data_IF_776267643249
#
_entry.id   IF_776267643249
#
_cell.length_a   1.000
_cell.length_b   1.000
_cell.length_c   1.000
_cell.angle_alpha   90.00
_cell.angle_beta   90.00
_cell.angle_gamma   90.00
#
_symmetry.space_group_name_H-M   'P 1'
#
loop_
_entity.id
_entity.type
_entity.pdbx_description
1 polymer ?
#
# COMPACT_ATOMS: atom_id res chain seq x y z
N UNK A 1 10.65 -15.67 -66.67
CA UNK A 1 11.25 -14.37 -67.61
C UNK A 1 11.08 -13.28 -67.59
N UNK A 2 12.27 -12.98 -67.41
CA UNK A 2 12.81 -11.46 -67.69
C UNK A 2 11.69 -10.23 -68.35
N UNK A 3 11.91 -8.86 -67.79
CA UNK A 3 11.22 -8.16 -68.21
C UNK A 3 11.83 -6.71 -67.25
N UNK A 4 13.03 -5.97 -67.43
CA UNK A 4 13.62 -5.05 -66.46
C UNK A 4 13.31 -3.58 -67.28
N UNK A 5 13.14 -2.53 -65.96
CA UNK A 5 13.79 -1.04 -66.34
C UNK A 5 11.68 -0.24 -66.47
N UNK A 6 11.64 0.72 -66.44
CA UNK A 6 12.36 2.02 -66.06
C UNK A 6 11.59 2.87 -65.32
N UNK A 7 12.31 3.76 -64.48
CA UNK A 7 11.77 5.07 -63.23
C UNK A 7 12.10 6.38 -64.12
N UNK A 8 11.44 7.60 -63.87
CA UNK A 8 12.20 8.27 -63.01
C UNK A 8 11.36 9.28 -61.93
N UNK A 9 11.86 9.61 -61.09
CA UNK A 9 11.75 11.42 -60.83
C UNK A 9 11.13 11.42 -59.70
N UNK A 10 10.85 11.50 -58.07
CA UNK A 10 12.25 11.91 -57.80
C UNK A 10 11.93 13.65 -57.29
N UNK A 11 11.25 13.83 -55.48
CA UNK A 11 11.60 14.65 -55.01
C UNK A 11 11.48 14.94 -53.48
N UNK A 12 12.42 14.52 -53.07
CA UNK A 12 12.86 14.65 -51.36
C UNK A 12 13.01 15.87 -51.05
N UNK A 13 11.95 16.16 -49.99
CA UNK A 13 12.25 17.60 -49.52
C UNK A 13 12.34 17.35 -47.83
N UNK A 14 14.04 17.70 -47.43
CA UNK A 14 14.41 18.89 -46.24
C UNK A 14 15.32 19.21 -46.62
N UNK A 15 15.93 20.45 -45.59
CA UNK A 15 15.87 20.64 -44.33
C UNK A 15 15.48 22.27 -43.96
N UNK A 16 15.73 22.71 -42.76
CA UNK A 16 16.66 23.17 -41.99
C UNK A 16 15.79 23.41 -40.80
N UNK A 17 16.30 23.00 -39.37
CA UNK A 17 17.02 24.08 -38.20
C UNK A 17 15.75 23.88 -37.30
N UNK A 18 16.25 22.83 -35.92
CA UNK A 18 16.76 23.32 -35.23
C UNK A 18 16.69 24.17 -33.93
N UNK A 19 15.72 23.90 -32.80
CA UNK A 19 16.04 24.41 -31.57
C UNK A 19 15.89 23.34 -30.29
N UNK A 20 16.69 22.98 -29.72
CA UNK A 20 17.10 22.29 -28.53
C UNK A 20 16.65 23.23 -27.26
N UNK A 21 15.71 21.85 -26.71
CA UNK A 21 15.34 22.50 -25.24
C UNK A 21 15.21 21.30 -24.21
N UNK A 22 16.76 21.19 -23.68
CA UNK A 22 16.31 19.91 -22.92
C UNK A 22 16.41 20.62 -21.78
N UNK A 23 15.08 19.72 -20.59
CA UNK A 23 14.86 20.47 -19.20
C UNK A 23 15.05 18.66 -18.63
N UNK A 24 16.65 18.69 -18.44
CA UNK A 24 16.50 16.92 -17.19
C UNK A 24 16.17 17.74 -16.07
N UNK A 25 16.05 16.74 -15.20
CA UNK A 25 15.73 17.08 -13.56
C UNK A 25 15.45 17.90 -12.89
N UNK A 26 14.51 17.53 -12.22
CA UNK A 26 14.68 18.03 -10.83
C UNK A 26 13.61 16.48 -9.81
N UNK A 27 14.25 15.90 -9.68
CA UNK A 27 14.47 15.09 -8.41
C UNK A 27 15.15 15.26 -7.42
N UNK A 28 14.36 16.00 -6.53
CA UNK A 28 14.82 16.66 -5.25
C UNK A 28 14.70 15.41 -3.99
N UNK A 29 15.86 14.67 -3.56
CA UNK A 29 15.65 13.64 -2.46
C UNK A 29 15.23 14.52 -1.53
N UNK A 30 13.76 14.07 -0.98
CA UNK A 30 13.55 14.62 0.50
C UNK A 30 14.65 13.84 1.44
N UNK A 31 15.59 14.45 1.71
CA UNK A 31 16.77 13.91 2.86
C UNK A 31 16.36 14.19 4.60
N UNK A 32 15.78 13.29 5.21
CA UNK A 32 15.38 13.53 6.46
C UNK A 32 15.45 14.57 7.57
N UNK A 33 13.83 14.61 8.13
CA UNK A 33 13.68 15.04 8.81
C UNK A 33 14.42 14.32 10.69
N UNK A 34 14.57 15.05 11.55
CA UNK A 34 15.34 14.67 12.93
C UNK A 34 14.48 14.47 13.90
N UNK A 35 13.67 13.30 14.01
CA UNK A 35 12.68 13.56 15.31
C UNK A 35 13.65 13.22 16.80
N UNK A 36 12.95 14.50 17.06
CA UNK A 36 13.64 15.01 18.58
C UNK A 36 12.27 14.50 19.19
N UNK A 37 12.75 12.73 20.04
CA UNK A 37 11.96 12.12 20.91
C UNK A 37 11.93 13.44 22.30
N UNK A 38 10.62 13.39 22.08
CA UNK A 38 10.66 13.71 23.61
C UNK A 38 10.22 12.78 24.70
N UNK A 39 10.65 12.39 25.62
CA UNK A 39 10.22 11.65 26.94
C UNK A 39 9.50 12.13 27.61
N UNK A 40 7.94 11.70 27.81
CA UNK A 40 6.76 12.10 28.32
C UNK A 40 7.48 11.50 30.16
N UNK A 41 7.75 12.19 31.35
CA UNK A 41 8.14 11.74 32.62
C UNK A 41 6.46 11.93 33.23
N UNK A 42 5.90 11.01 33.61
CA UNK A 42 5.21 10.39 35.05
C UNK A 42 6.27 10.45 36.10
N UNK A 43 5.73 10.77 36.89
CA UNK A 43 5.95 11.12 38.64
C UNK A 43 5.16 9.73 39.50
N UNK A 44 6.18 8.84 39.77
CA UNK A 44 5.81 8.37 41.48
C UNK A 44 6.12 7.99 42.02
N UNK A 45 6.22 8.48 43.51
CA UNK A 45 7.16 8.53 44.52
C UNK A 45 7.05 7.30 45.44
N UNK A 46 8.19 7.42 45.71
CA UNK A 46 8.25 6.66 47.76
C UNK A 46 7.94 5.56 47.68
N UNK A 47 9.26 4.27 47.82
CA UNK A 47 9.47 3.52 49.27
C UNK A 47 10.85 2.76 48.90
N UNK A 48 11.59 3.19 50.30
CA UNK A 48 12.79 2.21 49.82
C UNK A 48 12.89 2.08 51.24
N UNK A 49 12.21 0.44 51.65
CA UNK A 49 12.90 -0.04 52.64
C UNK A 49 12.55 -1.66 53.00
N UNK A 50 13.88 -2.39 53.05
CA UNK A 50 14.42 -3.22 54.13
C UNK A 50 13.35 -4.72 54.63
N UNK A 51 13.63 -5.82 53.53
CA UNK A 51 13.47 -6.82 54.26
C UNK A 51 14.43 -8.08 53.70
N UNK A 52 15.23 -8.77 54.02
CA UNK A 52 15.63 -9.99 54.32
C UNK A 52 16.01 -11.22 53.12
N UNK A 53 17.49 -11.30 52.96
CA UNK A 53 18.00 -12.78 53.11
C UNK A 53 16.79 -13.94 52.77
N UNK A 54 16.49 -14.54 51.78
CA UNK A 54 16.37 -15.92 51.68
C UNK A 54 17.20 -16.62 50.39
N UNK A 55 17.93 -17.20 50.75
CA UNK A 55 18.71 -18.25 50.08
C UNK A 55 17.68 -18.81 49.07
N UNK A 56 17.30 -18.54 47.48
CA UNK A 56 16.67 -19.40 46.67
C UNK A 56 17.79 -20.35 45.93
N UNK A 57 17.73 -21.93 45.75
CA UNK A 57 18.38 -22.76 45.00
C UNK A 57 18.21 -22.18 43.81
N UNK A 58 18.74 -21.67 42.61
CA UNK A 58 18.66 -21.49 41.48
C UNK A 58 19.17 -22.78 40.35
N UNK A 59 18.72 -24.05 40.73
CA UNK A 59 19.02 -24.92 39.54
C UNK A 59 18.79 -24.06 38.29
N UNK A 60 20.16 -23.65 37.32
CA UNK A 60 20.36 -23.33 35.93
C UNK A 60 20.03 -24.21 35.14
N UNK A 61 18.74 -23.66 33.87
CA UNK A 61 18.10 -24.68 33.15
C UNK A 61 19.63 -24.50 32.14
N UNK A 62 20.73 -25.11 32.11
CA UNK A 62 21.71 -25.28 30.97
C UNK A 62 21.50 -24.91 29.29
N UNK A 63 21.98 -23.68 29.38
CA UNK A 63 21.80 -22.85 28.62
C UNK A 63 22.62 -23.64 27.35
N UNK A 64 21.41 -24.36 26.67
CA UNK A 64 22.13 -25.16 25.54
C UNK A 64 22.48 -24.04 24.16
N UNK A 65 23.33 -23.68 24.04
CA UNK A 65 24.56 -22.97 22.63
C UNK A 65 23.70 -23.89 21.69
N UNK A 66 22.72 -23.39 21.12
CA UNK A 66 22.39 -23.93 19.76
C UNK A 66 23.14 -23.70 18.33
N UNK A 67 24.23 -24.06 18.53
CA UNK A 67 25.04 -23.95 17.02
C UNK A 67 24.48 -23.61 15.81
N UNK A 68 24.64 -22.62 15.02
CA UNK A 68 23.56 -22.09 14.20
C UNK A 68 23.12 -23.18 12.95
N UNK A 69 22.28 -23.52 12.66
CA UNK A 69 21.93 -24.62 11.63
C UNK A 69 21.15 -26.12 12.22
N UNK A 70 21.07 -26.40 13.48
CA UNK A 70 20.27 -27.90 14.02
C UNK A 70 18.95 -27.10 14.19
N UNK A 71 18.37 -27.84 13.85
CA UNK A 71 17.11 -27.68 14.35
C UNK A 71 16.54 -28.69 15.66
N UNK A 72 16.39 -27.15 16.77
CA UNK A 72 16.07 -27.48 17.99
C UNK A 72 14.27 -28.59 18.29
N UNK A 73 14.83 -29.85 18.22
CA UNK A 73 13.08 -30.92 18.40
C UNK A 73 13.03 -31.08 20.00
N UNK A 74 13.67 -30.67 20.90
CA UNK A 74 13.44 -30.91 22.42
C UNK A 74 11.98 -30.44 22.97
N UNK A 75 11.39 -29.13 22.10
CA UNK A 75 10.00 -28.68 22.26
C UNK A 75 9.19 -29.69 21.90
N UNK A 76 9.21 -30.58 20.40
CA UNK A 76 8.37 -31.36 20.12
C UNK A 76 8.32 -33.01 20.95
N UNK A 77 9.54 -32.94 22.05
CA UNK A 77 9.30 -34.49 22.11
C UNK A 77 9.69 -34.23 24.00
N UNK A 78 8.98 -33.12 24.37
CA UNK A 78 8.88 -32.71 25.77
C UNK A 78 8.02 -34.07 26.45
N UNK A 79 6.64 -34.80 25.71
CA UNK A 79 6.08 -36.36 26.15
C UNK A 79 7.34 -37.58 26.43
N UNK A 80 8.12 -37.69 25.06
CA UNK A 80 9.23 -38.61 25.65
C UNK A 80 9.96 -37.84 26.16
N UNK A 81 10.64 -36.73 26.68
CA UNK A 81 11.42 -36.21 27.83
C UNK A 81 10.75 -36.61 28.89
N UNK A 82 9.85 -36.36 29.21
CA UNK A 82 8.76 -36.47 30.83
C UNK A 82 8.74 -38.49 30.81
N UNK A 83 8.35 -39.30 29.88
CA UNK A 83 8.33 -40.46 30.16
C UNK A 83 9.58 -40.75 30.25
N UNK A 84 10.56 -40.59 29.69
CA UNK A 84 12.11 -40.91 30.16
C UNK A 84 12.22 -40.20 31.09
N UNK A 85 12.44 -38.90 32.19
CA UNK A 85 12.51 -39.13 32.91
C UNK A 85 11.84 -39.76 34.51
N UNK A 86 9.97 -40.10 34.04
CA UNK A 86 9.19 -40.73 35.07
C UNK A 86 9.66 -42.27 35.37
N UNK A 87 10.26 -42.75 33.99
CA UNK A 87 11.14 -44.02 33.94
C UNK A 87 12.51 -44.07 34.26
N UNK A 88 13.58 -43.15 34.40
CA UNK A 88 14.80 -42.97 35.55
C UNK A 88 14.62 -42.60 36.67
N UNK A 89 13.22 -42.32 37.46
CA UNK A 89 13.07 -42.05 38.68
C UNK A 89 13.14 -40.47 39.29
N UNK A 90 13.51 -39.89 38.22
CA UNK A 90 13.98 -38.33 38.32
C UNK A 90 12.57 -37.50 38.63
N UNK A 91 11.76 -38.07 38.60
CA UNK A 91 9.84 -37.38 38.99
C UNK A 91 9.19 -38.54 39.57
N UNK A 92 8.56 -38.09 40.44
CA UNK A 92 7.74 -39.52 41.16
C UNK A 92 6.35 -39.14 40.56
N UNK A 93 5.79 -38.31 39.93
CA UNK A 93 4.35 -38.12 39.25
C UNK A 93 4.41 -38.11 38.01
N UNK A 94 3.77 -38.67 37.18
CA UNK A 94 3.53 -38.24 35.98
C UNK A 94 3.25 -37.08 35.40
N UNK A 95 3.24 -36.04 34.67
CA UNK A 95 2.02 -34.42 34.43
C UNK A 95 1.19 -35.39 33.89
N UNK A 96 -0.12 -34.40 33.95
CA UNK A 96 -1.38 -34.57 33.45
C UNK A 96 -1.05 -34.43 32.39
N UNK A 97 -0.40 -33.40 31.58
CA UNK A 97 -0.72 -33.27 30.31
C UNK A 97 -0.03 -34.45 29.39
N UNK A 98 0.73 -35.36 29.95
CA UNK A 98 1.53 -36.40 28.96
C UNK A 98 0.51 -37.20 28.46
N UNK A 99 -0.65 -37.59 28.99
CA UNK A 99 -2.05 -38.24 28.23
C UNK A 99 -2.77 -37.61 27.27
N UNK A 100 -2.89 -36.11 27.32
CA UNK A 100 -3.25 -35.83 26.30
C UNK A 100 -2.39 -35.56 25.01
N UNK A 101 -1.48 -35.29 25.45
CA UNK A 101 0.06 -35.18 24.38
C UNK A 101 0.14 -36.44 23.37
N UNK A 102 -0.39 -37.29 24.43
CA UNK A 102 -0.28 -39.05 23.45
C UNK A 102 -1.39 -38.99 22.75
N UNK A 103 -2.76 -38.62 23.08
CA UNK A 103 -3.93 -38.27 22.03
C UNK A 103 -4.09 -37.63 21.29
N UNK A 104 -3.20 -36.71 20.97
CA UNK A 104 -2.93 -35.40 20.18
C UNK A 104 -1.08 -35.05 20.15
N UNK A 105 -0.93 -35.71 18.99
CA UNK A 105 0.21 -35.68 19.00
C UNK A 105 1.11 -34.63 17.95
N UNK A 106 2.26 -33.40 18.77
CA UNK A 106 2.45 -32.64 18.07
C UNK A 106 2.95 -32.82 16.48
N UNK A 107 2.65 -31.92 15.34
CA UNK A 107 2.48 -32.08 14.44
C UNK A 107 4.36 -31.76 13.54
N UNK A 108 4.71 -32.89 12.45
CA UNK A 108 5.91 -32.49 12.13
C UNK A 108 5.71 -31.89 10.87
N UNK A 109 6.39 -30.49 11.15
CA UNK A 109 5.89 -29.45 10.38
C UNK A 109 7.28 -29.08 10.32
N UNK A 110 8.37 -29.52 10.34
CA UNK A 110 9.62 -29.06 9.57
C UNK A 110 10.29 -28.91 8.18
N UNK A 111 9.19 -29.46 7.43
CA UNK A 111 9.54 -30.17 5.89
C UNK A 111 9.28 -29.16 5.35
N UNK A 112 9.83 -28.31 4.17
CA UNK A 112 9.54 -27.50 3.71
C UNK A 112 8.63 -28.02 1.96
N UNK A 113 7.16 -27.72 2.17
CA UNK A 113 6.62 -27.81 1.30
C UNK A 113 6.67 -27.38 0.20
N UNK A 114 6.05 -27.68 -1.21
CA UNK A 114 5.90 -26.86 -2.39
C UNK A 114 4.50 -26.66 -2.20
N UNK A 115 4.43 -24.92 -2.18
CA UNK A 115 3.07 -24.04 -2.30
C UNK A 115 2.63 -24.33 -3.60
N UNK A 116 0.73 -24.46 -3.59
CA UNK A 116 0.12 -24.09 -4.40
C UNK A 116 0.43 -23.12 -5.59
N UNK A 117 -0.16 -23.64 -6.39
CA UNK A 117 0.59 -22.67 -8.10
C UNK A 117 -1.14 -21.43 -7.89
N UNK A 118 -0.30 -20.54 -7.79
CA UNK A 118 -1.53 -19.53 -8.16
C UNK A 118 -1.52 -19.20 -9.72
N UNK A 119 -2.94 -19.84 -10.80
CA UNK A 119 -2.80 -18.96 -11.84
C UNK A 119 -3.62 -17.48 -11.70
N UNK A 120 -3.19 -17.05 -12.56
CA UNK A 120 -4.20 -16.06 -13.42
C UNK A 120 -5.23 -16.66 -14.14
N UNK A 121 -6.45 -16.87 -13.47
CA UNK A 121 -7.50 -17.62 -14.34
C UNK A 121 -8.23 -16.17 -14.56
N UNK A 122 -9.26 -16.29 -15.86
CA UNK A 122 -10.38 -15.33 -16.02
C UNK A 122 -11.16 -16.10 -16.54
N UNK A 123 -12.98 -15.61 -16.25
CA UNK A 123 -14.07 -16.48 -16.32
C UNK A 123 -14.72 -15.82 -17.55
N UNK A 124 -15.40 -16.29 -18.63
CA UNK A 124 -15.91 -15.62 -19.39
C UNK A 124 -16.92 -16.03 -20.04
N UNK A 125 -18.11 -15.37 -20.55
CA UNK A 125 -19.49 -15.85 -20.76
C UNK A 125 -19.18 -15.84 -22.79
N UNK A 126 -19.37 -16.43 -23.39
CA UNK A 126 -19.11 -16.81 -24.71
C UNK A 126 -20.19 -17.06 -25.48
N UNK A 127 -20.34 -17.10 -26.42
CA UNK A 127 -20.80 -17.95 -27.55
C UNK A 127 -20.20 -18.57 -28.54
N UNK A 128 -19.92 -19.77 -28.24
CA UNK A 128 -19.14 -20.65 -29.20
C UNK A 128 -19.85 -20.94 -30.47
N UNK A 129 -18.76 -21.20 -31.35
CA UNK A 129 -19.49 -20.83 -32.78
C UNK A 129 -20.12 -22.13 -33.04
N UNK A 130 -21.64 -22.56 -32.85
CA UNK A 130 -21.81 -23.97 -33.32
C UNK A 130 -22.20 -24.62 -32.03
N UNK A 131 -22.43 -23.73 -30.46
CA UNK A 131 -23.14 -24.14 -29.46
C UNK A 131 -24.55 -22.92 -29.61
N UNK A 132 -25.74 -23.09 -29.78
CA UNK A 132 -26.82 -22.43 -29.18
C UNK A 132 -27.06 -21.96 -28.05
N UNK A 133 -26.34 -22.67 -27.10
CA UNK A 133 -26.16 -21.69 -25.28
C UNK A 133 -24.88 -21.08 -25.43
N UNK A 134 -24.60 -20.54 -24.49
CA UNK A 134 -23.51 -19.62 -23.94
C UNK A 134 -22.98 -20.73 -22.96
N UNK A 135 -21.52 -20.81 -23.19
CA UNK A 135 -20.34 -21.18 -22.01
C UNK A 135 -19.68 -20.72 -21.62
N UNK A 136 -19.78 -21.25 -20.34
CA UNK A 136 -18.55 -20.18 -19.80
C UNK A 136 -17.13 -21.42 -19.88
N UNK A 137 -16.31 -20.08 -20.54
CA UNK A 137 -14.91 -20.16 -20.80
C UNK A 137 -13.74 -19.82 -20.08
N UNK A 138 -12.75 -21.05 -19.69
CA UNK A 138 -11.93 -20.10 -18.37
C UNK A 138 -10.61 -19.98 -19.44
N UNK A 139 -10.06 -18.43 -19.48
CA UNK A 139 -9.02 -18.36 -20.28
C UNK A 139 -8.21 -18.40 -18.94
N UNK A 140 -6.87 -18.85 -18.90
CA UNK A 140 -5.80 -19.14 -18.42
C UNK A 140 -4.94 -18.45 -18.89
N UNK A 141 -4.55 -17.69 -18.64
CA UNK A 141 -3.30 -16.87 -19.20
C UNK A 141 -2.00 -17.82 -18.90
N UNK A 142 -1.96 -18.84 -19.79
CA UNK A 142 -0.60 -19.49 -19.37
C UNK A 142 0.94 -18.84 -20.00
N UNK A 143 1.18 -17.90 -19.25
CA UNK A 143 2.73 -17.20 -19.36
C UNK A 143 3.61 -18.29 -19.44
N UNK A 144 3.88 -18.15 -20.39
CA UNK A 144 5.53 -19.63 -20.85
C UNK A 144 6.28 -19.26 -19.88
N UNK A 145 6.53 -20.44 -18.72
CA UNK A 145 7.40 -20.15 -17.62
C UNK A 145 8.44 -20.39 -18.08
N UNK A 146 9.85 -19.92 -17.69
CA UNK A 146 11.31 -20.25 -18.11
C UNK A 146 11.28 -20.92 -16.30
N UNK A 147 12.08 -22.23 -16.29
CA UNK A 147 12.66 -22.65 -15.55
C UNK A 147 12.80 -22.15 -14.21
N UNK A 148 12.32 -22.36 -12.56
CA UNK A 148 12.78 -21.50 -11.86
C UNK A 148 13.81 -21.92 -11.10
N UNK A 149 14.96 -21.27 -10.91
CA UNK A 149 15.72 -21.53 -10.15
C UNK A 149 15.37 -22.61 -8.59
N UNK A 150 16.22 -23.49 -8.10
CA UNK A 150 15.84 -23.93 -7.45
C UNK A 150 15.54 -23.25 -5.99
N UNK A 151 16.30 -22.10 -5.32
CA UNK A 151 15.61 -21.53 -4.39
C UNK A 151 14.48 -20.54 -4.61
N UNK A 152 13.66 -20.69 -5.81
CA UNK A 152 12.32 -20.39 -5.54
C UNK A 152 10.94 -21.24 -5.60
N UNK A 153 11.28 -23.00 -5.14
CA UNK A 153 10.52 -23.63 -5.72
C UNK A 153 10.03 -24.20 -4.15
N UNK A 154 10.13 -23.63 -3.39
CA UNK A 154 9.48 -23.40 -1.92
C UNK A 154 9.00 -22.05 -1.57
N UNK A 155 9.25 -20.95 -2.72
CA UNK A 155 9.13 -19.85 -2.28
C UNK A 155 7.30 -19.70 -2.58
N UNK A 156 6.54 -19.04 -1.53
CA UNK A 156 5.14 -18.74 -1.82
C UNK A 156 4.82 -17.89 -3.08
N UNK A 157 4.00 -18.29 -3.60
CA UNK A 157 3.56 -17.55 -4.72
C UNK A 157 2.29 -16.51 -4.16
N UNK A 158 2.65 -15.47 -5.46
CA UNK A 158 1.99 -14.05 -5.40
C UNK A 158 0.64 -14.31 -5.80
N UNK A 159 -0.31 -14.29 -5.17
CA UNK A 159 -1.95 -14.12 -5.07
C UNK A 159 -2.06 -12.97 -6.48
N UNK A 160 -2.54 -12.97 -7.31
CA UNK A 160 -3.21 -11.97 -8.29
C UNK A 160 -4.15 -12.30 -9.01
N UNK A 161 -5.13 -11.31 -9.19
CA UNK A 161 -6.54 -11.37 -8.99
C UNK A 161 -7.29 -10.93 -10.55
N UNK A 162 -7.98 -10.85 -11.51
CA UNK A 162 -8.25 -10.22 -12.51
C UNK A 162 -9.02 -8.89 -12.29
N UNK A 163 -9.71 -8.89 -10.85
CA UNK A 163 -9.70 -7.68 -10.59
C UNK A 163 -9.22 -6.81 -10.43
N UNK A 164 -8.08 -7.14 -9.93
CA UNK A 164 -6.69 -6.36 -9.54
C UNK A 164 -6.21 -5.27 -10.44
N UNK A 165 -6.42 -5.59 -11.67
CA UNK A 165 -6.15 -4.54 -13.00
C UNK A 165 -7.44 -3.71 -13.11
N UNK A 166 -8.73 -4.08 -12.95
CA UNK A 166 -9.89 -3.05 -13.04
C UNK A 166 -9.81 -2.68 -12.00
N UNK A 167 -9.68 -2.68 -10.82
CA UNK A 167 -9.16 -1.61 -9.92
C UNK A 167 -8.24 -0.45 -10.03
N UNK A 168 -7.44 -0.74 -10.41
CA UNK A 168 -5.69 -0.23 -11.21
C UNK A 168 -6.41 0.51 -12.46
N UNK A 169 -7.38 0.43 -13.68
CA UNK A 169 -7.83 1.19 -14.47
C UNK A 169 -8.93 2.40 -13.76
N UNK A 170 -9.80 1.51 -12.95
CA UNK A 170 -10.67 2.74 -12.46
C UNK A 170 -10.29 3.71 -11.44
N UNK A 171 -9.37 3.70 -10.55
CA UNK A 171 -8.81 4.32 -9.78
C UNK A 171 -7.89 5.49 -10.23
N UNK A 172 -7.30 4.66 -11.85
CA UNK A 172 -6.34 6.00 -12.63
C UNK A 172 -7.46 6.97 -13.21
N UNK A 173 -8.68 6.38 -13.56
CA UNK A 173 -9.50 7.15 -14.26
C UNK A 173 -9.86 7.99 -13.29
N UNK A 174 -10.49 8.11 -11.85
CA UNK A 174 -11.31 8.35 -10.92
C UNK A 174 -10.40 8.85 -9.71
N UNK A 175 -9.28 9.53 -9.62
CA UNK A 175 -8.52 9.66 -8.42
C UNK A 175 -8.70 10.33 -7.30
N UNK A 176 -9.79 10.73 -7.58
CA UNK A 176 -10.71 11.75 -5.92
C UNK A 176 -11.81 10.73 -5.66
N UNK A 177 -11.44 9.28 -5.81
CA UNK A 177 -12.45 8.65 -5.19
C UNK A 177 -11.74 7.38 -4.30
N UNK A 178 -10.53 7.80 -3.94
CA UNK A 178 -9.35 7.49 -3.40
C UNK A 178 -9.32 8.64 -2.16
N UNK A 179 -10.04 9.87 -2.41
CA UNK A 179 -10.19 10.58 -1.15
C UNK A 179 -11.02 10.30 -0.24
N UNK A 180 -12.22 9.42 -0.77
CA UNK A 180 -13.66 9.24 -0.23
C UNK A 180 -12.98 8.08 1.36
N UNK A 181 -13.05 8.13 2.68
CA UNK A 181 -13.11 7.22 3.41
C UNK A 181 -13.31 5.55 3.16
N UNK A 182 -12.94 5.13 3.71
CA UNK A 182 -12.89 3.27 3.44
C UNK A 182 -12.95 2.72 4.09
N UNK A 183 -13.91 2.21 5.21
CA UNK A 183 -13.88 1.55 6.32
C UNK A 183 -13.07 -0.20 6.03
N UNK A 184 -12.02 -0.81 6.29
CA UNK A 184 -11.15 -1.79 6.20
C UNK A 184 -11.51 -2.78 7.05
N UNK A 185 -11.83 -2.28 8.47
CA UNK A 185 -12.37 -3.75 9.16
C UNK A 185 -13.51 -4.29 8.98
N UNK A 186 -13.35 -5.82 8.56
CA UNK A 186 -14.70 -6.25 8.35
C UNK A 186 -15.42 -6.36 9.95
N UNK A 187 -16.64 -7.24 9.27
CA UNK A 187 -17.72 -7.59 10.87
C UNK A 187 -18.13 -8.51 10.82
N UNK A 188 -18.06 -9.53 9.92
CA UNK A 188 -17.84 -10.97 10.01
C UNK A 188 -16.70 -11.53 8.94
N UNK A 189 -16.58 -11.17 8.35
CA UNK A 189 -15.61 -11.45 7.30
C UNK A 189 -16.66 -12.13 6.26
N UNK A 190 -17.75 -12.24 6.36
CA UNK A 190 -19.01 -13.40 5.44
C UNK A 190 -19.91 -12.40 4.70
N UNK A 191 -19.24 -10.99 4.81
CA UNK A 191 -20.17 -9.76 4.03
C UNK A 191 -20.20 -10.29 2.39
N UNK A 192 -19.25 -11.23 2.24
CA UNK A 192 -19.14 -11.18 0.71
C UNK A 192 -20.36 -12.34 0.48
N UNK A 193 -20.85 -13.11 1.10
CA UNK A 193 -21.87 -13.93 1.35
C UNK A 193 -22.98 -13.71 0.00
N UNK A 194 -23.95 -12.54 0.93
CA UNK A 194 -25.13 -11.65 0.90
C UNK A 194 -24.67 -10.39 -0.18
N UNK A 195 -24.00 -10.69 -1.30
CA UNK A 195 -24.10 -10.06 -2.52
C UNK A 195 -24.01 -10.33 -3.63
N UNK A 196 -25.19 -9.55 -4.15
CA UNK A 196 -25.48 -9.73 -5.78
C UNK A 196 -25.05 -8.54 -6.48
N UNK A 197 -23.92 -9.35 -7.32
CA UNK A 197 -23.88 -8.55 -8.23
C UNK A 197 -24.42 -7.88 -9.46
N UNK A 198 -25.65 -8.57 -9.22
CA UNK A 198 -26.60 -8.59 -10.36
C UNK A 198 -27.12 -6.46 -10.40
N UNK A 199 -26.66 -6.22 -9.38
CA UNK A 199 -26.81 -4.78 -9.23
C UNK A 199 -25.80 -4.16 -8.85
N UNK A 200 -25.40 -2.84 -8.52
CA UNK A 200 -24.14 -2.21 -7.65
C UNK A 200 -24.48 -1.92 -6.72
N UNK A 201 -25.42 -1.32 -5.95
CA UNK A 201 -26.11 -1.36 -4.80
C UNK A 201 -25.90 -2.48 -3.91
N UNK A 202 -25.42 -2.88 -2.98
CA UNK A 202 -25.66 -4.03 -2.00
C UNK A 202 -26.03 -3.44 -0.40
N UNK A 203 -26.88 -4.53 0.07
CA UNK A 203 -27.48 -4.13 1.40
C UNK A 203 -26.24 -4.23 2.54
N UNK A 204 -25.86 -3.35 3.14
CA UNK A 204 -24.84 -2.99 4.51
C UNK A 204 -23.62 -2.48 3.65
N UNK A 205 -23.05 -2.60 2.17
CA UNK A 205 -22.19 -1.85 1.67
C UNK A 205 -22.44 -0.16 1.45
N UNK A 206 -21.22 0.56 1.20
CA UNK A 206 -21.14 1.88 0.49
C UNK A 206 -20.80 1.69 -0.23
N UNK A 207 -21.27 2.78 -1.42
CA UNK A 207 -21.03 2.66 -2.57
C UNK A 207 -19.51 3.30 -2.87
N UNK A 208 -19.23 2.03 -3.37
CA UNK A 208 -17.25 2.67 -3.68
C UNK A 208 -17.25 1.68 -5.24
N UNK A 209 -15.47 2.37 -5.69
CA UNK A 209 -15.18 1.57 -6.58
C UNK A 209 -14.53 0.23 -6.74
N UNK A 210 -15.00 -0.31 -5.47
CA UNK A 210 -15.02 -2.09 -5.57
C UNK A 210 -16.37 -2.17 -6.12
N UNK A 211 -17.74 -1.54 -5.45
CA UNK A 211 -18.94 -2.31 -6.39
C UNK A 211 -18.83 -1.89 -7.69
N UNK A 212 -18.19 -1.15 -8.30
CA UNK A 212 -18.10 -0.87 -9.99
C UNK A 212 -17.15 -2.27 -10.55
N UNK A 213 -15.97 -2.68 -9.91
CA UNK A 213 -14.81 -3.82 -10.51
C UNK A 213 -15.97 -4.79 -9.93
N UNK A 214 -16.39 -5.34 -8.87
CA UNK A 214 -17.32 -6.47 -9.13
C UNK A 214 -18.94 -6.63 -10.17
N UNK A 215 -19.11 -5.19 -10.18
CA UNK A 215 -19.97 -5.24 -11.08
C UNK A 215 -20.09 -5.00 -12.66
N UNK A 216 -18.37 -4.97 -12.96
CA UNK A 216 -18.58 -5.27 -14.13
C UNK A 216 -17.15 -6.52 -14.20
N UNK A 217 -17.01 -7.32 -13.31
CA UNK A 217 -16.50 -8.51 -13.40
C UNK A 217 -17.59 -9.50 -13.59
N UNK A 218 -18.83 -8.84 -12.91
CA UNK A 218 -20.64 -9.88 -12.57
C UNK A 218 -20.76 -10.04 -14.70
N UNK A 219 -21.05 -8.56 -14.97
CA UNK A 219 -21.14 -9.13 -16.68
C UNK A 219 -20.36 -9.39 -17.30
N UNK A 220 -19.47 -9.36 -17.26
CA UNK A 220 -18.14 -10.28 -18.10
C UNK A 220 -18.46 -11.53 -17.79
N UNK A 221 -18.68 -12.51 -16.51
CA UNK A 221 -19.01 -13.40 -16.09
C UNK A 221 -20.50 -14.42 -16.57
N UNK A 222 -21.57 -13.32 -16.96
CA UNK A 222 -22.94 -13.65 -16.51
C UNK A 222 -23.40 -13.51 -18.15
N UNK A 223 -22.92 -11.97 -18.31
CA UNK A 223 -23.87 -11.79 -20.25
C UNK A 223 -22.62 -12.44 -21.41
N UNK A 224 -23.51 -13.07 -21.92
CA UNK A 224 -22.49 -13.42 -23.45
C UNK A 224 -21.93 -12.70 -24.39
N UNK A 225 -20.55 -13.01 -24.98
CA UNK A 225 -20.08 -11.55 -25.82
C UNK A 225 -19.45 -10.64 -25.19
N UNK A 226 -19.86 -9.94 -23.74
CA UNK A 226 -19.42 -8.83 -23.51
C UNK A 226 -17.80 -8.53 -23.54
N UNK A 227 -17.34 -7.43 -24.09
CA UNK A 227 -16.24 -7.22 -23.80
C UNK A 227 -16.17 -6.13 -22.36
N UNK A 228 -14.72 -6.18 -22.37
CA UNK A 228 -14.14 -5.27 -20.61
C UNK A 228 -14.64 -4.15 -20.94
N UNK A 229 -14.32 -3.24 -22.03
CA UNK A 229 -14.71 -1.80 -22.63
C UNK A 229 -16.53 -1.81 -22.05
N UNK A 230 -17.22 -2.49 -22.51
CA UNK A 230 -18.95 -1.75 -22.48
C UNK A 230 -19.11 -2.68 -21.24
N UNK A 231 -18.83 -3.84 -20.35
CA UNK A 231 -18.64 -3.79 -19.21
C UNK A 231 -18.57 -2.59 -18.44
N UNK A 232 -17.19 -2.07 -18.48
CA UNK A 232 -16.77 -1.11 -18.03
C UNK A 232 -17.94 0.30 -17.70
N UNK A 233 -17.67 0.27 -18.69
CA UNK A 233 -19.05 2.08 -19.53
C UNK A 233 -20.56 1.83 -18.80
N UNK A 234 -20.93 0.18 -18.76
CA UNK A 234 -22.04 0.24 -18.18
C UNK A 234 -22.03 0.08 -16.23
N UNK A 235 -20.94 -0.22 -15.45
CA UNK A 235 -20.87 -0.30 -14.23
C UNK A 235 -20.74 1.40 -14.01
N UNK A 236 -19.64 1.65 -14.87
CA UNK A 236 -19.73 3.38 -14.54
C UNK A 236 -20.46 4.34 -14.66
N UNK A 237 -21.18 3.85 -15.82
CA UNK A 237 -22.84 5.04 -16.01
C UNK A 237 -24.11 4.63 -14.56
N UNK A 238 -23.97 3.10 -14.12
CA UNK A 238 -24.68 2.91 -13.11
C UNK A 238 -24.07 3.92 -11.78
N UNK A 239 -22.67 3.96 -11.58
CA UNK A 239 -21.91 4.93 -10.74
C UNK A 239 -22.20 6.36 -10.39
N UNK A 240 -21.95 6.53 -11.50
CA UNK A 240 -22.64 8.11 -12.00
C UNK A 240 -23.69 8.62 -11.33
N UNK A 241 -24.65 7.44 -11.97
CA UNK A 241 -26.01 8.37 -11.09
C UNK A 241 -26.72 7.75 -10.25
N UNK A 242 -26.26 6.95 -9.70
CA UNK A 242 -25.50 6.94 -7.77
C UNK A 242 -25.45 7.97 -7.59
N UNK A 243 -23.91 8.37 -7.79
CA UNK A 243 -23.08 9.75 -6.88
C UNK A 243 -23.32 10.62 -7.20
N UNK A 244 -24.49 10.64 -8.33
CA UNK A 244 -24.83 12.41 -8.74
C UNK A 244 -26.46 12.56 -7.72
N UNK A 245 -26.81 10.99 -7.10
CA UNK A 245 -28.03 10.88 -6.65
C UNK A 245 -27.97 11.30 -5.15
N UNK A 246 -26.65 10.51 -4.29
CA UNK A 246 -26.16 11.40 -3.20
C UNK A 246 -25.89 12.61 -3.40
N UNK A 247 -25.37 13.24 -4.25
CA UNK A 247 -25.10 14.47 -4.24
C UNK A 247 -26.40 15.70 -4.04
N UNK A 248 -27.50 15.42 -5.10
CA UNK A 248 -28.81 15.66 -5.11
C UNK A 248 -29.56 15.82 -3.87
N UNK A 249 -29.27 14.29 -3.21
CA UNK A 249 -30.08 14.35 -2.15
C UNK A 249 -29.50 14.82 -1.16
N UNK A 250 -28.30 15.17 -0.59
CA UNK A 250 -27.60 15.75 0.17
C UNK A 250 -27.92 17.16 0.01
N UNK A 251 -27.91 18.00 -0.95
CA UNK A 251 -28.52 19.36 -0.72
C UNK A 251 -29.70 19.73 -0.91
N UNK A 252 -30.41 19.18 -1.41
CA UNK A 252 -32.27 19.05 -0.99
C UNK A 252 -32.13 19.03 0.13
N UNK A 253 -31.70 17.58 0.98
CA UNK A 253 -31.99 17.70 2.41
C UNK A 253 -31.07 18.94 3.16
N UNK A 254 -30.66 19.61 2.85
CA UNK A 254 -29.93 20.83 3.86
C UNK A 254 -30.59 21.82 3.29
N UNK A 255 -31.22 21.89 1.85
CA UNK A 255 -32.20 23.46 1.36
C UNK A 255 -33.79 23.43 2.12
N UNK A 256 -34.24 21.64 2.56
CA UNK A 256 -35.30 21.48 2.52
C UNK A 256 -35.03 21.78 4.31
N UNK A 257 -34.42 21.35 4.91
CA UNK A 257 -34.33 21.71 6.37
C UNK A 257 -33.49 23.13 6.81
N UNK A 258 -33.28 23.74 5.94
CA UNK A 258 -33.33 25.55 5.92
C UNK A 258 -34.69 25.79 5.81
N UNK A 259 -35.10 25.81 5.13
CA UNK A 259 -36.41 26.10 4.58
C UNK A 259 -37.59 25.91 6.00
N UNK A 260 -37.39 24.96 6.26
CA UNK A 260 -38.02 24.87 7.85
C UNK A 260 -37.27 24.88 9.03
N UNK A 261 -36.94 26.18 8.92
CA UNK A 261 -36.06 26.85 9.91
C UNK A 261 -34.89 26.09 10.99
N UNK A 262 -34.17 24.77 9.95
CA UNK A 262 -33.27 24.55 10.77
C UNK A 262 -31.60 25.26 10.35
N UNK A 263 -31.09 25.52 11.53
CA UNK A 263 -29.67 26.15 11.70
C UNK A 263 -28.87 24.94 12.08
N UNK A 264 -27.58 25.05 10.95
CA UNK A 264 -26.55 24.68 10.76
C UNK A 264 -25.32 25.18 11.38
N UNK A 265 -24.77 24.45 12.13
CA UNK A 265 -23.24 24.87 12.48
C UNK A 265 -22.50 25.45 10.95
N UNK A 266 -20.88 25.74 11.98
CA UNK A 266 -20.44 26.17 11.09
C UNK A 266 -19.91 25.38 9.49
N UNK A 267 -19.61 25.68 8.68
CA UNK A 267 -19.67 24.45 7.18
C UNK A 267 -18.10 24.05 7.56
N UNK A 268 -17.98 23.03 6.62
CA UNK A 268 -16.52 22.59 6.49
C UNK A 268 -15.50 23.40 6.02
N UNK A 269 -16.02 24.47 5.13
CA UNK A 269 -15.45 25.58 4.39
C UNK A 269 -15.01 26.57 5.33
N UNK A 270 -15.82 27.40 6.45
CA UNK A 270 -15.01 27.95 7.24
C UNK A 270 -14.61 27.12 8.80
N UNK A 271 -14.40 25.74 8.62
CA UNK A 271 -13.55 25.13 9.37
C UNK A 271 -11.91 25.38 9.05
N UNK A 272 -12.48 25.22 7.83
CA UNK A 272 -11.11 24.73 7.27
C UNK A 272 -10.58 26.09 6.86
N UNK A 273 -10.94 27.38 6.79
CA UNK A 273 -10.17 29.26 6.46
C UNK A 273 -9.90 29.26 8.03
N UNK A 274 -10.60 28.74 9.50
CA UNK A 274 -10.24 29.15 10.47
C UNK A 274 -8.66 28.29 10.76
N UNK A 275 -8.46 27.08 10.19
CA UNK A 275 -7.32 26.19 10.56
C UNK A 275 -6.49 26.64 9.60
N UNK A 276 -6.88 27.74 8.62
CA UNK A 276 -5.44 27.90 7.43
C UNK A 276 -4.99 28.97 8.27
N UNK A 277 -6.36 30.43 8.86
CA UNK A 277 -5.79 31.27 9.64
C UNK A 277 -5.08 31.01 10.79
N UNK A 278 -4.91 29.88 11.21
CA UNK A 278 -4.00 29.52 12.46
C UNK A 278 -2.58 29.21 12.07
N UNK A 279 -2.90 28.59 10.97
CA UNK A 279 -1.10 27.84 10.27
C UNK A 279 -1.16 29.46 9.94
N UNK A 280 -1.47 30.15 9.25
CA UNK A 280 -1.09 31.74 8.34
C UNK A 280 -0.44 32.61 9.41
N UNK A 281 -1.13 32.55 10.64
CA UNK A 281 -0.54 33.28 11.50
C UNK A 281 1.16 32.73 12.35
N UNK A 282 1.26 31.17 12.79
CA UNK A 282 2.19 30.61 13.17
C UNK A 282 3.42 30.86 12.09
N UNK A 283 3.36 30.72 10.56
CA UNK A 283 3.76 30.90 9.14
C UNK A 283 4.49 32.44 9.30
N UNK A 284 3.44 33.44 10.06
CA UNK A 284 4.14 35.04 9.94
C UNK A 284 5.04 35.13 10.66
N UNK A 285 4.60 34.59 12.23
CA UNK A 285 6.03 34.97 13.45
C UNK A 285 7.25 34.29 12.86
N UNK A 286 7.00 32.53 12.26
CA UNK A 286 8.39 32.11 11.70
C UNK A 286 9.09 33.18 10.96
N UNK A 287 8.14 33.76 9.59
CA UNK A 287 8.74 34.30 8.32
C UNK A 287 9.53 35.75 9.34
N UNK A 288 8.56 36.65 10.13
CA UNK A 288 9.38 37.61 10.91
C UNK A 288 10.86 37.40 11.47
N UNK A 289 10.96 36.37 12.26
CA UNK A 289 11.71 36.23 13.04
C UNK A 289 13.53 35.62 11.92
N UNK A 290 13.00 35.41 10.88
CA UNK A 290 13.59 34.43 10.14
C UNK A 290 14.57 35.77 9.39
N UNK A 291 13.09 36.95 8.83
CA UNK A 291 13.74 38.15 8.11
C UNK A 291 14.29 38.54 9.16
N UNK A 292 14.12 38.78 10.19
CA UNK A 292 15.58 39.88 11.30
C UNK A 292 16.47 38.78 11.10
N UNK A 293 16.73 37.24 11.31
CA UNK A 293 18.10 36.67 11.44
C UNK A 293 18.57 37.28 10.17
N UNK A 294 17.79 37.10 8.87
CA UNK A 294 18.49 37.44 7.83
C UNK A 294 19.15 38.85 7.30
N UNK A 295 18.40 39.92 7.82
CA UNK A 295 19.18 41.56 7.71
C UNK A 295 19.65 41.63 9.12
N UNK A 296 20.40 40.75 9.82
CA UNK A 296 21.21 40.54 11.10
C UNK A 296 22.32 40.25 10.36
N UNK A 297 21.93 38.53 9.59
CA UNK A 297 23.70 38.32 8.64
C UNK A 297 23.54 39.46 7.75
N UNK A 298 22.78 40.26 6.95
CA UNK A 298 23.34 40.93 6.15
C UNK A 298 24.09 42.00 6.53
N UNK A 299 23.65 42.75 8.14
CA UNK A 299 24.32 44.16 8.44
C UNK A 299 25.72 43.09 8.78
N UNK A 300 25.97 42.37 9.63
CA UNK A 300 26.94 41.85 9.84
C UNK A 300 27.65 41.51 8.49
N UNK A 301 27.91 41.02 7.16
CA UNK A 301 28.42 40.79 6.01
C UNK A 301 28.75 41.98 5.55
N UNK A 302 27.79 43.33 5.77
CA UNK A 302 28.02 44.29 5.37
C UNK A 302 28.62 45.53 6.29
N UNK A 303 28.83 45.17 7.57
CA UNK A 303 29.82 45.85 8.69
C UNK A 303 31.63 45.41 8.42
N UNK A 304 31.60 43.96 7.29
CA UNK A 304 32.54 43.20 7.51
C UNK A 304 33.21 43.55 5.65
N UNK A 305 33.66 44.76 5.11
CA UNK A 305 34.00 44.51 3.72
C UNK A 305 34.87 43.99 3.47
N UNK A 306 35.66 43.77 4.17
CA UNK A 306 37.05 42.32 3.67
C UNK A 306 36.48 41.26 3.59
N UNK A 307 35.15 40.67 3.67
CA UNK A 307 34.86 39.73 3.79
C UNK A 307 33.74 39.00 2.78
N UNK A 308 33.23 40.03 2.42
CA UNK A 308 32.03 40.35 1.41
C UNK A 308 32.58 40.20 -0.13
N UNK A 309 34.44 41.01 -0.36
CA UNK A 309 35.02 40.39 -1.36
C UNK A 309 35.47 38.94 -1.97
N UNK A 310 35.64 38.44 -0.84
CA UNK A 310 36.44 37.39 -1.14
C UNK A 310 34.97 36.39 -1.07
N UNK A 311 33.87 36.39 -0.96
CA UNK A 311 32.43 35.42 -1.00
C UNK A 311 32.20 35.83 -2.28
N UNK A 312 32.26 37.07 -2.62
CA UNK A 312 31.76 37.46 -4.54
C UNK A 312 32.71 36.93 -5.37
N UNK A 313 33.87 36.41 -4.63
CA UNK A 313 34.79 35.92 -6.01
C UNK A 313 34.58 34.60 -5.92
N UNK A 314 34.48 33.60 -4.47
CA UNK A 314 34.06 32.07 -4.51
C UNK A 314 32.71 31.91 -5.25
N UNK A 315 31.82 32.72 -5.33
CA UNK A 315 30.47 32.42 -6.18
C UNK A 315 30.67 32.42 -7.54
N UNK A 316 31.15 33.38 -7.83
CA UNK A 316 31.74 33.26 -9.21
C UNK A 316 32.40 32.47 -9.60
N UNK A 317 33.79 32.23 -8.93
CA UNK A 317 34.49 31.12 -9.49
C UNK A 317 33.69 29.40 -9.85
N UNK A 318 32.64 29.32 -8.53
CA UNK A 318 31.76 28.05 -9.04
C UNK A 318 30.98 28.10 -10.21
N UNK A 319 30.22 29.25 -10.40
CA UNK A 319 29.22 29.69 -11.38
C UNK A 319 30.46 29.52 -12.98
N UNK A 320 31.83 29.52 -12.67
CA UNK A 320 32.25 29.45 -14.23
C UNK A 320 32.97 27.88 -14.13
N UNK A 321 32.94 27.31 -13.26
CA UNK A 321 33.83 26.29 -12.87
C UNK A 321 32.87 24.37 -13.63
N UNK A 322 31.27 24.80 -13.00
CA UNK A 322 29.98 24.27 -13.65
C UNK A 322 30.10 24.31 -15.54
N UNK A 323 30.09 25.45 -15.56
CA UNK A 323 29.75 25.62 -17.18
C UNK A 323 31.40 24.80 -17.76
N UNK A 324 32.30 25.02 -17.41
CA UNK A 324 33.44 24.31 -17.87
C UNK A 324 33.21 22.53 -18.23
N UNK A 325 32.85 22.20 -17.31
CA UNK A 325 32.89 20.92 -17.35
C UNK A 325 31.95 20.38 -18.45
N UNK A 326 30.76 20.75 -18.87
CA UNK A 326 29.87 20.42 -19.83
C UNK A 326 29.98 20.84 -21.63
N UNK A 327 30.89 21.00 -21.45
CA UNK A 327 31.18 20.97 -22.99
C UNK A 327 32.26 19.54 -23.44
#
# INVERSE_FOLDING_TARGET
MNGCTFWPGGARRRPIGAMLCQSHLFRSRITSFPQSAIPLRFPSDLTSRLILSLEAFAVLPGRAQTAMGKINLTALRVRQTALGQFASGKTSKLPQWVDVIGEIPPAEALIRTRPPQHQLVQQRMKTVAGSSKPQVVFQVQEKRRAPKKASRLFQPVELKYEEDQLRTEFFRDHPWELARPRLLLETTGKDFEHYDWSRIQQPGKRLDGESVVQRQLWLLNNVPDMTKTNAYDIARREFYRLRLKEDVERRVAVEEAEAYGAEFGPSYLDIGMKLEDVQYNKWVEWARQSAQVQDQRQAALAGAPELADEKATTETTAETDEAEATQ
#
